data_IF_764624233875
#
_entry.id   IF_764624233875
#
_cell.length_a   1.000
_cell.length_b   1.000
_cell.length_c   1.000
_cell.angle_alpha   90.00
_cell.angle_beta   90.00
_cell.angle_gamma   90.00
#
_symmetry.space_group_name_H-M   'P 1'
#
loop_
_entity.id
_entity.type
_entity.pdbx_description
1 polymer ?
#
# COMPACT_ATOMS: atom_id res chain seq x y z
N UNK A 1 11.90 -2.52 -2.48
CA UNK A 1 11.88 -2.23 -0.92
C UNK A 1 10.66 -3.03 -1.17
N UNK A 2 10.20 -3.08 0.87
CA UNK A 2 9.19 -4.06 0.95
C UNK A 2 8.10 -3.27 1.74
N UNK A 3 6.88 -3.70 0.96
CA UNK A 3 5.71 -3.31 1.23
C UNK A 3 4.51 -3.87 1.48
N UNK A 4 3.35 -3.70 2.12
CA UNK A 4 2.31 -4.62 2.13
C UNK A 4 1.16 -4.31 0.70
N UNK A 5 0.95 -5.02 0.07
CA UNK A 5 0.40 -5.44 -0.94
C UNK A 5 -0.87 -5.83 -0.83
N UNK A 6 -2.04 -4.78 -1.10
CA UNK A 6 -3.44 -5.54 -1.08
C UNK A 6 -3.92 -5.88 -2.12
N UNK A 7 -4.23 -7.43 -3.24
CA UNK A 7 -4.23 -7.81 -4.12
C UNK A 7 -6.00 -8.09 -4.15
N UNK A 8 -6.47 -8.26 -3.30
CA UNK A 8 -8.16 -8.11 -2.93
C UNK A 8 -8.85 -8.16 -1.40
N UNK A 9 -9.97 -8.58 -1.82
CA UNK A 9 -10.43 -8.81 0.07
C UNK A 9 -9.65 -10.18 0.22
N UNK A 10 -9.49 -9.64 1.40
CA UNK A 10 -8.66 -11.19 2.39
C UNK A 10 -7.15 -11.42 2.15
N UNK A 11 -7.00 -10.82 0.99
CA UNK A 11 -5.45 -11.08 0.43
C UNK A 11 -4.85 -9.72 0.55
N UNK A 12 -3.71 -9.59 1.74
CA UNK A 12 -2.59 -9.07 1.87
C UNK A 12 -1.63 -9.50 2.30
N UNK A 13 -0.50 -9.06 1.29
CA UNK A 13 0.88 -9.76 1.37
C UNK A 13 2.19 -8.80 1.82
N UNK A 14 2.75 -9.66 2.25
CA UNK A 14 4.14 -8.26 2.64
C UNK A 14 5.28 -9.42 1.25
N UNK A 15 5.42 -8.19 0.06
CA UNK A 15 6.27 -8.69 -0.63
C UNK A 15 7.49 -7.53 -0.74
N UNK A 16 8.11 -7.87 -1.58
CA UNK A 16 9.17 -7.01 -2.24
C UNK A 16 8.52 -7.05 -3.49
N UNK A 17 8.64 -4.96 -3.86
CA UNK A 17 8.77 -4.48 -5.09
C UNK A 17 9.31 -3.38 -5.40
N UNK A 18 9.36 -3.12 -6.57
CA UNK A 18 10.49 -2.11 -7.09
C UNK A 18 10.09 -0.60 -6.43
N UNK A 19 11.78 -0.12 -5.99
CA UNK A 19 11.70 1.05 -5.66
C UNK A 19 11.24 2.04 -7.21
N UNK A 20 10.22 2.60 -7.24
CA UNK A 20 9.75 3.68 -8.53
C UNK A 20 10.59 4.67 -8.84
N UNK A 21 10.81 4.81 -10.19
CA UNK A 21 11.22 5.94 -11.08
C UNK A 21 10.62 7.41 -10.37
N UNK A 22 11.23 8.85 -10.52
CA UNK A 22 10.62 9.69 -10.55
C UNK A 22 10.46 10.66 -11.48
N UNK A 23 9.22 11.32 -11.82
CA UNK A 23 8.99 12.00 -13.00
C UNK A 23 8.89 13.65 -12.08
N UNK A 24 9.24 14.38 -13.42
CA UNK A 24 9.33 15.91 -13.45
C UNK A 24 8.67 16.56 -11.90
N UNK A 25 8.87 16.90 -10.75
CA UNK A 25 8.46 17.47 -9.79
C UNK A 25 7.49 16.42 -8.58
N UNK A 26 8.41 15.22 -9.00
CA UNK A 26 8.05 14.23 -7.59
C UNK A 26 8.74 13.89 -6.87
N UNK A 27 8.85 13.26 -5.62
CA UNK A 27 10.35 13.04 -4.64
C UNK A 27 9.94 11.95 -3.83
N UNK A 28 10.81 11.26 -3.52
CA UNK A 28 11.43 9.64 -3.03
C UNK A 28 11.43 10.07 -1.71
N UNK A 29 10.16 9.47 -1.16
CA UNK A 29 10.44 9.07 0.61
C UNK A 29 10.77 8.07 1.16
N UNK A 30 11.50 8.03 2.27
CA UNK A 30 12.08 6.84 2.72
C UNK A 30 10.82 6.26 3.93
N UNK A 31 9.55 5.75 3.98
CA UNK A 31 8.54 5.61 5.13
C UNK A 31 9.04 5.12 6.37
N UNK A 32 9.20 6.20 7.57
CA UNK A 32 9.94 5.25 8.66
C UNK A 32 7.92 4.80 9.18
N UNK A 33 7.01 5.59 9.23
CA UNK A 33 5.87 4.86 9.72
C UNK A 33 4.55 5.28 8.78
N UNK A 34 3.99 4.52 8.53
CA UNK A 34 2.62 4.28 7.70
C UNK A 34 1.37 3.93 8.96
N UNK A 35 0.45 4.59 9.44
CA UNK A 35 -0.48 4.23 10.77
C UNK A 35 -1.79 3.67 10.02
N UNK A 36 -2.40 2.57 10.38
CA UNK A 36 -3.74 2.00 9.95
C UNK A 36 -5.25 2.53 10.43
N UNK A 37 -5.79 2.54 9.76
CA UNK A 37 -7.26 3.05 10.21
C UNK A 37 -8.32 2.43 10.22
N UNK A 38 -9.75 2.44 10.59
CA UNK A 38 -10.96 1.72 9.69
C UNK A 38 -10.90 1.84 8.53
N UNK A 39 -10.24 2.73 7.78
CA UNK A 39 -10.40 2.45 6.18
C UNK A 39 -9.88 1.32 6.11
N UNK A 40 -8.68 0.72 6.48
CA UNK A 40 -7.93 -0.31 6.00
C UNK A 40 -8.25 -1.26 6.00
N UNK A 41 -9.07 -1.74 7.63
CA UNK A 41 -9.70 -2.66 7.61
C UNK A 41 -10.98 -2.85 7.04
N UNK A 42 -11.63 -2.00 7.06
CA UNK A 42 -12.94 -2.23 5.63
C UNK A 42 -12.42 -2.30 4.45
N UNK A 43 -11.51 -2.30 3.92
CA UNK A 43 -10.86 -2.60 2.49
C UNK A 43 -10.19 -4.11 2.60
N UNK A 44 -9.62 -4.50 3.35
CA UNK A 44 -9.06 -5.32 3.47
C UNK A 44 -10.45 -6.44 3.35
N UNK A 45 -11.13 -6.15 4.42
CA UNK A 45 -12.57 -7.44 5.04
C UNK A 45 -13.28 -7.48 3.71
N UNK A 46 -13.97 -6.29 2.55
CA UNK A 46 -14.35 -6.06 1.70
C UNK A 46 -14.13 -5.56 0.84
N UNK A 47 -13.22 -4.97 0.48
CA UNK A 47 -12.94 -4.18 -0.49
C UNK A 47 -13.65 -2.67 -0.88
N UNK A 48 -13.32 -1.61 -2.19
CA UNK A 48 -14.08 -0.75 -2.01
C UNK A 48 -15.28 -1.01 -3.17
N UNK A 49 -16.46 -0.43 -2.56
CA UNK A 49 -17.79 -0.83 -3.91
C UNK A 49 -17.31 -0.04 -4.84
N UNK A 50 -17.39 -0.76 -6.31
CA UNK A 50 -17.15 -0.44 -7.38
C UNK A 50 -18.78 0.55 -7.85
#
# INVERSE_FOLDING_TARGET
MRAQVFHGPGDLRFEEVPVPDLGPGEVLLRIEAALTCGTDVKTLGRGHPV
#
